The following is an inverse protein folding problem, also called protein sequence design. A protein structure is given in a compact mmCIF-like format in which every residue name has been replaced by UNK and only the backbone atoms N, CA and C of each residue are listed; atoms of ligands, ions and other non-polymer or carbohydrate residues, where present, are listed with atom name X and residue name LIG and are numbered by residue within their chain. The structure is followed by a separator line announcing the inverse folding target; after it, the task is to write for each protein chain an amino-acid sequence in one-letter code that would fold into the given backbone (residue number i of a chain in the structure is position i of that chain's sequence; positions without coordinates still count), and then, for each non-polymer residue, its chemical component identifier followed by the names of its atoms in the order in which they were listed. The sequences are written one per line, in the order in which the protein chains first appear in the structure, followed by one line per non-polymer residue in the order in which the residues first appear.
data_IF_695706549013
#
_entry.id   IF_695706549013
#
_cell.length_a   1.000
_cell.length_b   1.000
_cell.length_c   1.000
_cell.angle_alpha   90.00
_cell.angle_beta   90.00
_cell.angle_gamma   90.00
#
_symmetry.space_group_name_H-M   'P 1'
#
loop_
_entity.id
_entity.type
_entity.pdbx_description
1 polymer ?
#
# COMPACT_ATOMS: atom_id res chain seq x y z
N UNK A 1 0.45 0.74 -29.36
CA UNK A 1 1.19 -0.52 -29.19
C UNK A 1 2.67 0.25 -28.57
N UNK A 2 3.08 -0.15 -27.19
CA UNK A 2 4.46 0.51 -26.53
C UNK A 2 5.22 -0.64 -26.45
N UNK A 3 6.86 -0.53 -26.42
CA UNK A 3 7.83 -1.62 -26.20
C UNK A 3 8.55 -1.04 -25.38
N UNK A 4 8.94 -1.23 -23.98
CA UNK A 4 9.82 -1.44 -23.02
C UNK A 4 11.01 -2.36 -22.74
N UNK A 5 11.98 -2.08 -22.20
CA UNK A 5 13.01 -2.40 -22.51
C UNK A 5 13.74 -1.57 -21.05
N UNK A 6 14.47 -2.64 -20.00
CA UNK A 6 15.64 -2.37 -19.25
C UNK A 6 17.10 -2.20 -19.52
N UNK A 7 17.87 -1.56 -18.36
CA UNK A 7 19.21 -1.32 -18.73
C UNK A 7 19.71 -1.65 -16.92
N UNK A 8 20.25 -2.42 -16.51
CA UNK A 8 20.89 -1.59 -15.29
C UNK A 8 22.45 -0.95 -15.38
N UNK A 9 22.76 -0.38 -14.85
CA UNK A 9 23.50 0.79 -14.19
C UNK A 9 24.20 0.83 -13.29
N UNK A 10 25.71 1.06 -12.75
CA UNK A 10 26.30 0.62 -11.29
C UNK A 10 25.81 2.48 -11.01
N UNK A 11 26.39 2.53 -9.66
CA UNK A 11 26.70 3.52 -8.87
C UNK A 11 27.20 4.68 -9.54
N UNK A 12 28.08 4.67 -10.19
CA UNK A 12 28.88 5.77 -11.30
C UNK A 12 28.15 6.28 -12.32
N UNK A 13 26.64 5.13 -12.86
CA UNK A 13 25.94 5.78 -14.53
C UNK A 13 26.60 4.84 -15.18
N UNK A 14 27.77 3.77 -14.96
CA UNK A 14 27.90 3.05 -16.25
C UNK A 14 27.40 1.47 -16.30
N UNK A 15 27.04 1.86 -17.66
CA UNK A 15 26.05 0.91 -18.08
C UNK A 15 26.85 -0.70 -17.54
N UNK A 16 26.05 -1.77 -16.83
CA UNK A 16 26.30 -2.91 -16.22
C UNK A 16 26.34 -3.80 -17.00
N UNK A 17 24.98 -3.83 -17.93
CA UNK A 17 24.95 -4.77 -19.42
C UNK A 17 24.64 -4.49 -20.43
N UNK A 18 23.86 -5.31 -21.34
CA UNK A 18 23.45 -4.18 -22.23
C UNK A 18 21.68 -4.11 -22.30
N UNK A 19 21.24 -3.38 -22.92
CA UNK A 19 19.31 -3.77 -23.15
C UNK A 19 19.02 -5.22 -22.84
N UNK A 20 17.70 -5.33 -22.12
CA UNK A 20 16.64 -6.86 -22.20
C UNK A 20 16.60 -6.76 -23.65
N UNK A 21 15.65 -7.89 -24.35
CA UNK A 21 15.01 -8.04 -24.80
C UNK A 21 13.82 -6.61 -25.07
N UNK A 22 12.69 -6.20 -26.20
CA UNK A 22 11.89 -5.76 -25.98
C UNK A 22 10.51 -6.33 -25.84
N UNK A 23 9.84 -5.91 -24.48
CA UNK A 23 8.66 -6.45 -24.18
C UNK A 23 7.24 -5.59 -24.47
N UNK A 24 6.37 -5.73 -25.35
CA UNK A 24 5.54 -5.16 -25.96
C UNK A 24 4.29 -4.57 -24.85
N UNK A 25 3.78 -3.53 -24.42
CA UNK A 25 2.75 -3.51 -23.67
C UNK A 25 1.93 -2.55 -24.52
N UNK A 26 0.64 -3.14 -24.28
CA UNK A 26 -0.75 -3.14 -24.35
C UNK A 26 -1.26 -2.47 -23.25
N UNK A 27 -1.46 -1.31 -23.84
CA UNK A 27 -2.96 -0.51 -22.43
C UNK A 27 -4.38 -0.87 -22.95
N UNK A 28 -4.88 -1.82 -22.49
CA UNK A 28 -5.97 -1.78 -21.85
C UNK A 28 -6.83 -1.10 -21.59
N UNK A 29 -8.30 -0.61 -22.45
CA UNK A 29 -8.62 0.25 -21.90
C UNK A 29 -8.59 1.46 -21.52
N UNK A 30 -9.58 2.55 -21.14
CA UNK A 30 -9.07 3.67 -20.91
C UNK A 30 -8.78 4.44 -19.72
N UNK A 31 -7.44 4.27 -18.94
CA UNK A 31 -7.02 4.68 -17.85
C UNK A 31 -7.42 6.10 -17.92
N UNK A 32 -8.24 6.84 -18.02
CA UNK A 32 -8.69 8.39 -18.61
C UNK A 32 -9.74 8.26 -18.15
N UNK A 33 -10.68 7.40 -18.57
CA UNK A 33 -12.20 7.58 -18.25
C UNK A 33 -12.54 6.10 -17.20
N UNK A 34 -11.24 6.29 -15.87
CA UNK A 34 -11.78 5.51 -14.89
C UNK A 34 -12.18 6.73 -13.79
N UNK A 35 -13.57 6.51 -12.97
CA UNK A 35 -13.78 7.39 -12.43
C UNK A 35 -13.76 7.33 -10.86
N UNK A 36 -12.59 6.18 -10.21
CA UNK A 36 -12.23 5.64 -9.03
C UNK A 36 -11.02 5.18 -9.42
N UNK A 37 -9.94 5.87 -8.31
CA UNK A 37 -8.09 4.57 -7.84
C UNK A 37 -8.57 3.55 -7.95
N UNK A 38 -7.19 2.94 -8.70
CA UNK A 38 -7.17 1.51 -8.40
C UNK A 38 -5.97 0.93 -7.23
N UNK A 39 -6.93 -0.13 -6.42
CA UNK A 39 -6.13 -0.46 -5.28
C UNK A 39 -4.75 -1.27 -5.97
N UNK A 40 -3.56 -1.35 -5.49
CA UNK A 40 -2.51 -1.80 -5.77
C UNK A 40 -2.79 -3.54 -5.58
N UNK A 41 -2.05 -4.61 -5.61
CA UNK A 41 -2.09 -5.91 -5.74
C UNK A 41 -1.72 -5.94 -3.90
N UNK A 42 -2.25 -6.82 -2.87
CA UNK A 42 -1.77 -6.86 -1.60
C UNK A 42 -1.11 -8.08 -1.90
N UNK A 43 -0.07 -8.44 -2.11
CA UNK A 43 0.62 -10.08 -1.77
C UNK A 43 0.58 -10.59 -0.59
N UNK A 44 0.18 -9.81 0.41
CA UNK A 44 -0.10 -10.37 1.98
C UNK A 44 -1.26 -11.23 2.65
N UNK A 45 -2.19 -11.55 1.48
CA UNK A 45 -3.50 -12.33 1.32
C UNK A 45 -3.17 -13.57 1.35
N UNK A 46 -1.99 -13.95 1.06
CA UNK A 46 -2.28 -15.71 1.06
C UNK A 46 -1.05 -15.60 1.58
N UNK A 47 -0.36 -14.93 2.68
CA UNK A 47 1.06 -15.30 3.36
C UNK A 47 0.89 -15.46 4.64
N UNK A 48 2.43 -16.06 5.29
CA UNK A 48 2.18 -16.16 6.42
C UNK A 48 2.91 -15.44 7.29
N UNK A 49 2.58 -14.05 6.62
CA UNK A 49 3.35 -12.96 7.15
C UNK A 49 2.09 -11.54 6.64
N UNK A 50 1.86 -11.20 8.35
CA UNK A 50 0.88 -9.71 8.22
C UNK A 50 1.29 -8.45 8.94
N UNK A 51 1.30 -6.83 8.15
CA UNK A 51 1.61 -6.35 8.83
C UNK A 51 0.97 -5.47 10.04
N UNK A 52 1.20 -5.25 10.73
CA UNK A 52 0.90 -5.09 12.08
C UNK A 52 -0.08 -3.35 12.02
N UNK A 53 0.93 -2.93 11.36
CA UNK A 53 0.98 -0.90 11.23
C UNK A 53 0.61 -1.47 9.26
N UNK A 54 -0.21 -1.56 8.79
CA UNK A 54 -0.97 -1.79 7.24
C UNK A 54 -0.24 -0.50 6.42
N UNK A 55 0.19 -0.42 5.34
CA UNK A 55 0.21 0.43 4.38
C UNK A 55 -0.90 0.33 3.24
N UNK A 56 -1.22 1.11 2.82
CA UNK A 56 -2.34 1.49 1.65
C UNK A 56 -1.65 2.07 0.62
N UNK A 57 -1.71 1.02 -0.36
CA UNK A 57 -1.27 1.54 -2.39
C UNK A 57 -1.95 1.39 -3.17
N UNK A 58 -2.02 2.66 -3.79
CA UNK A 58 -2.63 2.64 -5.06
C UNK A 58 -2.33 3.68 -5.92
N UNK A 59 -3.07 3.41 -7.18
CA UNK A 59 -2.82 4.88 -8.48
C UNK A 59 -4.00 5.23 -8.25
N UNK A 60 -3.86 6.55 -8.65
CA UNK A 60 -4.91 7.57 -8.51
C UNK A 60 -4.93 7.94 -10.19
N UNK A 61 -6.16 8.72 -10.30
CA UNK A 61 -6.44 9.17 -11.39
C UNK A 61 -5.61 10.61 -11.82
N UNK A 62 -5.62 10.70 -13.11
CA UNK A 62 -5.22 11.74 -14.05
C UNK A 62 -5.36 13.29 -13.05
N UNK A 63 -4.79 13.83 -12.93
CA UNK A 63 -5.09 15.69 -12.12
C UNK A 63 -5.25 15.22 -10.81
N UNK A 64 -5.24 14.37 -10.18
CA UNK A 64 -5.20 14.33 -8.31
C UNK A 64 -4.13 14.58 -7.96
N UNK A 65 -4.36 15.77 -7.29
CA UNK A 65 -3.42 16.19 -6.05
C UNK A 65 -3.19 15.82 -4.66
N UNK A 66 -4.21 15.13 -4.11
CA UNK A 66 -4.16 14.27 -3.18
C UNK A 66 -5.30 13.53 -3.19
N UNK A 67 -5.10 12.47 -2.05
CA UNK A 67 -6.13 11.06 -1.70
C UNK A 67 -6.11 11.42 -0.46
N UNK A 68 -7.17 10.67 -0.18
CA UNK A 68 -7.74 9.96 1.10
C UNK A 68 -8.18 8.41 1.39
N UNK A 69 -7.82 8.02 1.67
CA UNK A 69 -7.64 6.38 2.08
C UNK A 69 -8.90 6.76 3.64
N UNK A 70 -9.96 5.86 3.94
CA UNK A 70 -10.84 5.58 4.72
C UNK A 70 -10.11 4.12 4.97
N UNK A 71 -10.58 3.90 6.27
CA UNK A 71 -10.63 2.67 7.20
C UNK A 71 -12.28 2.06 7.85
N UNK A 72 -12.78 1.03 7.39
CA UNK A 72 -14.11 1.07 8.25
C UNK A 72 -14.21 -0.58 8.49
N UNK A 73 -14.50 -0.41 9.64
CA UNK A 73 -14.20 -1.63 11.10
C UNK A 73 -15.67 -2.69 9.99
N UNK A 74 -16.52 -2.18 9.50
CA UNK A 74 -17.47 -2.86 8.26
C UNK A 74 -17.33 -2.28 7.50
N UNK A 75 -18.11 -3.27 5.58
CA UNK A 75 -18.25 -2.80 4.24
C UNK A 75 -19.01 -1.54 4.59
N UNK A 76 -17.84 -0.66 3.52
CA UNK A 76 -18.78 0.61 2.99
C UNK A 76 -20.11 0.24 2.71
N UNK A 77 -20.88 1.39 3.43
CA UNK A 77 -22.32 1.36 2.73
C UNK A 77 -22.83 2.08 1.13
N UNK A 78 -21.60 2.33 0.74
CA UNK A 78 -21.61 3.56 -0.42
C UNK A 78 -20.85 3.57 -1.17
N UNK A 79 -21.00 2.21 -1.51
CA UNK A 79 -19.46 1.45 -2.57
C UNK A 79 -18.91 2.46 -3.68
N UNK A 80 -20.69 3.07 -4.05
CA UNK A 80 -20.00 4.48 -5.43
C UNK A 80 -20.59 5.66 -5.10
N UNK A 81 -20.13 5.58 -3.81
CA UNK A 81 -20.44 7.05 -3.28
C UNK A 81 -19.24 8.30 -3.52
N UNK A 82 -19.39 9.24 -3.14
CA UNK A 82 -18.30 10.34 -2.88
C UNK A 82 -18.02 10.72 -1.50
N UNK A 83 -19.41 10.62 -0.42
CA UNK A 83 -19.67 10.63 0.75
C UNK A 83 -18.31 9.59 1.66
N UNK A 84 -17.84 10.21 2.75
CA UNK A 84 -17.15 8.91 3.69
C UNK A 84 -18.75 8.14 4.34
N UNK A 85 -17.60 6.69 4.46
CA UNK A 85 -19.03 5.62 5.08
C UNK A 85 -18.86 6.18 6.20
N UNK A 86 -20.41 5.86 7.14
CA UNK A 86 -20.63 6.08 8.49
C UNK A 86 -19.88 4.53 8.89
N UNK A 87 -19.32 3.81 8.36
CA UNK A 87 -18.52 2.90 9.40
C UNK A 87 -17.02 2.95 9.84
N UNK A 88 -16.44 4.73 9.06
CA UNK A 88 -15.15 5.25 9.04
C UNK A 88 -15.01 4.88 10.93
N UNK A 89 -13.56 4.16 11.29
CA UNK A 89 -13.19 4.33 12.00
C UNK A 89 -11.92 4.93 12.17
N UNK A 90 -10.89 5.39 10.63
CA UNK A 90 -9.90 6.30 10.21
C UNK A 90 -9.92 6.94 9.10
N UNK A 91 -9.11 7.65 8.78
CA UNK A 91 -9.07 8.31 7.48
C UNK A 91 -7.30 9.09 7.81
N UNK A 92 -6.96 9.26 6.22
CA UNK A 92 -5.64 9.98 6.55
C UNK A 92 -5.47 10.20 4.58
N UNK A 93 -5.17 11.31 4.73
CA UNK A 93 -4.78 12.51 3.20
C UNK A 93 -3.68 12.63 2.95
N UNK A 94 -3.17 12.35 1.81
CA UNK A 94 -1.31 12.37 1.18
C UNK A 94 -1.55 12.97 -0.20
N UNK A 95 -0.30 13.50 -0.40
CA UNK A 95 0.02 13.61 -1.94
C UNK A 95 0.61 12.65 -2.93
N UNK A 96 0.73 11.53 -2.40
CA UNK A 96 1.35 10.32 -2.88
C UNK A 96 0.60 9.17 -2.80
N UNK A 97 0.75 8.26 -3.28
CA UNK A 97 -0.19 7.26 -4.11
C UNK A 97 0.17 6.41 -3.30
N UNK A 98 0.75 6.15 -1.81
CA UNK A 98 0.80 5.54 -0.54
C UNK A 98 0.64 6.04 0.98
N UNK A 99 -0.29 5.34 1.81
CA UNK A 99 -0.52 6.19 3.16
C UNK A 99 0.15 4.79 4.26
N UNK A 100 0.91 5.64 5.34
CA UNK A 100 1.19 4.42 6.47
C UNK A 100 -0.02 4.54 7.41
N UNK A 101 -0.66 3.63 7.86
CA UNK A 101 -1.50 3.88 9.11
C UNK A 101 -0.66 3.67 10.52
N UNK A 102 -0.72 4.26 10.79
CA UNK A 102 0.10 4.86 12.00
C UNK A 102 -0.80 4.10 13.74
N UNK A 103 -2.01 3.28 13.32
CA UNK A 103 -2.69 2.65 14.06
C UNK A 103 -2.09 0.60 13.79
N UNK A 104 -1.57 0.47 14.68
CA UNK A 104 -2.17 -1.37 14.92
C UNK A 104 -3.38 -1.79 14.66
N UNK A 105 -4.10 -2.53 13.23
CA UNK A 105 -5.12 -3.36 12.67
C UNK A 105 -4.95 -4.43 13.18
N UNK A 106 -5.48 -5.07 14.17
CA UNK A 106 -6.03 -6.66 14.00
C UNK A 106 -7.82 -6.96 13.93
N UNK A 107 -8.02 -8.32 13.59
CA UNK A 107 -9.38 -8.26 13.25
C UNK A 107 -9.43 -8.07 11.74
N UNK A 108 -11.28 -8.06 11.11
CA UNK A 108 -11.44 -7.64 10.17
C UNK A 108 -11.70 -6.24 9.84
N UNK A 109 -11.13 -5.51 9.00
CA UNK A 109 -11.62 -4.14 8.07
C UNK A 109 -11.47 -4.19 6.89
N UNK A 110 -12.05 -3.05 6.35
CA UNK A 110 -12.21 -2.38 5.06
C UNK A 110 -11.20 -1.25 4.89
N UNK A 111 -10.90 -1.45 3.39
CA UNK A 111 -10.44 -0.06 3.10
C UNK A 111 -10.49 0.37 1.54
N UNK A 112 -10.47 1.93 1.69
CA UNK A 112 -10.54 2.58 0.26
C UNK A 112 -9.96 3.60 0.27
N UNK A 113 -9.70 4.50 -1.36
CA UNK A 113 -9.17 5.54 -1.49
C UNK A 113 -10.23 6.10 -2.40
N UNK A 114 -9.83 7.78 -2.68
CA UNK A 114 -10.95 8.44 -3.19
C UNK A 114 -9.29 9.39 -3.88
N UNK A 115 -9.52 9.91 -5.06
CA UNK A 115 -8.90 11.55 -5.54
C UNK A 115 -9.23 12.41 -4.75
N UNK A 116 -8.65 13.60 -4.53
CA UNK A 116 -8.47 14.93 -4.75
C UNK A 116 -7.81 15.63 -5.45
N UNK A 117 -8.97 17.18 -5.50
CA UNK A 117 -8.75 17.78 -6.58
C UNK A 117 -7.32 19.33 -5.70
N UNK A 118 -7.33 20.39 -6.41
CA UNK A 118 -6.26 21.13 -5.78
C UNK A 118 -7.73 21.99 -4.62
N UNK A 119 -8.40 22.15 -4.86
CA UNK A 119 -9.01 22.65 -3.94
C UNK A 119 -9.64 20.79 -2.74
N UNK A 120 -9.25 20.42 -2.76
CA UNK A 120 -9.54 19.33 -1.84
C UNK A 120 -11.48 18.44 -2.05
N UNK A 121 -11.85 18.41 -2.87
CA UNK A 121 -12.62 18.34 -3.38
C UNK A 121 -12.96 17.01 -3.74
N UNK A 122 -13.50 15.98 -4.02
CA UNK A 122 -13.18 14.89 -4.50
C UNK A 122 -13.52 14.51 -5.79
N UNK A 123 -12.23 13.99 -6.40
CA UNK A 123 -12.34 13.81 -7.64
C UNK A 123 -12.68 12.09 -8.30
N UNK A 124 -14.02 12.35 -8.93
CA UNK A 124 -14.38 10.76 -9.21
C UNK A 124 -15.57 10.14 -7.92
N UNK A 125 -15.11 9.03 -7.92
CA UNK A 125 -15.82 7.93 -6.78
C UNK A 125 -14.77 7.40 -6.20
N UNK A 126 -14.99 7.14 -4.42
CA UNK A 126 -13.97 6.18 -4.12
C UNK A 126 -13.85 4.65 -4.84
N UNK A 127 -12.35 4.29 -4.60
CA UNK A 127 -12.33 2.55 -5.01
C UNK A 127 -13.40 1.68 -4.54
N UNK A 128 -13.44 0.49 -5.03
CA UNK A 128 -13.83 -0.48 -4.14
C UNK A 128 -13.34 -0.78 -2.84
N UNK A 129 -14.28 -1.10 -1.98
CA UNK A 129 -13.55 -1.56 -0.58
C UNK A 129 -12.46 -2.48 -0.69
N UNK A 130 -11.69 -2.83 0.08
CA UNK A 130 -10.61 -4.31 0.07
C UNK A 130 -11.12 -4.65 1.89
N UNK A 131 -11.30 -5.89 1.44
CA UNK A 131 -11.56 -6.56 2.85
C UNK A 131 -9.87 -6.77 3.13
N UNK A 132 -9.60 -6.67 4.39
CA UNK A 132 -8.46 -6.99 5.29
C UNK A 132 -8.62 -7.81 6.50
N UNK A 133 -7.76 -9.05 6.77
CA UNK A 133 -7.52 -9.71 7.93
C UNK A 133 -6.37 -9.87 8.56
N UNK A 134 -6.34 -8.85 9.82
CA UNK A 134 -5.43 -9.22 10.96
C UNK A 134 -5.72 -10.55 11.72
N UNK A 135 -5.60 -11.61 11.63
CA UNK A 135 -5.43 -12.56 12.92
C UNK A 135 -5.01 -12.26 13.92
N UNK A 136 -5.93 -12.51 15.20
CA UNK A 136 -5.14 -12.27 16.64
C UNK A 136 -4.17 -12.88 17.34
N UNK A 137 -4.11 -14.36 16.78
CA UNK A 137 -3.41 -15.58 17.20
C UNK A 137 -2.92 -16.47 15.98
N UNK A 138 -2.12 -17.03 16.15
CA UNK A 138 -1.49 -18.11 15.30
C UNK A 138 -0.04 -17.31 14.83
N UNK A 139 1.00 -16.86 15.72
CA UNK A 139 1.64 -16.27 14.95
C UNK A 139 2.80 -16.80 15.55
N UNK A 140 4.23 -17.14 15.69
CA UNK A 140 5.38 -18.04 16.15
C UNK A 140 6.57 -16.67 16.06
N UNK A 141 6.48 -15.95 15.16
CA UNK A 141 7.50 -14.86 14.85
C UNK A 141 6.79 -13.92 15.11
N UNK A 142 7.12 -12.56 15.68
CA UNK A 142 7.32 -11.06 15.54
C UNK A 142 8.44 -10.45 15.30
N UNK A 143 7.88 -9.79 14.05
CA UNK A 143 9.23 -8.82 13.23
C UNK A 143 9.30 -7.39 14.02
N UNK A 144 10.08 -6.97 14.74
CA UNK A 144 10.02 -5.59 15.38
C UNK A 144 11.33 -4.78 15.10
N UNK A 145 11.42 -3.96 14.42
CA UNK A 145 12.02 -2.69 14.01
C UNK A 145 11.58 -1.53 13.39
N UNK A 146 12.08 -0.71 12.23
CA UNK A 146 12.07 0.44 11.48
C UNK A 146 11.62 0.12 10.31
N UNK A 147 11.79 1.29 9.13
CA UNK A 147 11.40 1.02 8.29
C UNK A 147 12.08 0.13 7.24
N UNK A 148 13.01 -0.72 7.85
CA UNK A 148 13.47 -1.54 7.42
C UNK A 148 12.95 -3.05 7.15
N UNK A 149 12.88 -3.32 8.54
CA UNK A 149 11.73 -4.04 9.11
C UNK A 149 10.39 -4.42 8.46
N UNK A 150 10.21 -3.33 8.44
CA UNK A 150 8.58 -2.71 7.62
C UNK A 150 8.35 -3.29 6.32
N UNK A 151 9.94 -3.56 5.67
CA UNK A 151 9.85 -3.98 4.48
C UNK A 151 9.53 -2.66 3.36
N UNK A 152 9.94 -1.15 3.72
CA UNK A 152 9.67 0.05 2.79
C UNK A 152 10.80 0.72 3.00
N UNK A 153 10.63 2.44 2.72
CA UNK A 153 11.75 2.98 3.08
C UNK A 153 11.93 4.17 1.51
N UNK A 154 11.61 3.79 0.74
CA UNK A 154 11.53 4.13 -0.49
C UNK A 154 10.36 4.53 -1.12
N UNK A 155 10.05 5.09 -2.39
CA UNK A 155 8.80 5.35 -3.19
C UNK A 155 8.87 3.75 -4.27
N UNK A 156 9.56 3.17 -4.38
CA UNK A 156 9.99 2.02 -5.39
C UNK A 156 9.89 0.48 -4.55
N UNK A 157 9.57 1.28 -3.05
CA UNK A 157 9.42 -0.42 -1.72
C UNK A 157 8.79 0.25 -1.37
N UNK A 158 6.91 -0.58 -1.10
CA UNK A 158 6.18 -0.06 -0.36
C UNK A 158 6.30 -1.44 0.33
N UNK A 159 6.30 -1.57 1.63
CA UNK A 159 5.52 -2.56 3.02
C UNK A 159 3.95 -3.72 2.22
N UNK A 160 3.37 -2.89 1.70
CA UNK A 160 2.31 -3.57 1.07
C UNK A 160 2.98 -4.30 -0.05
N UNK A 161 4.02 -4.10 -0.38
CA UNK A 161 4.35 -5.64 -1.38
C UNK A 161 5.55 -6.51 -0.55
N UNK A 162 4.86 -7.77 -0.27
CA UNK A 162 5.70 -8.39 0.90
C UNK A 162 6.96 -9.40 0.08
N UNK A 163 7.24 -9.06 -1.09
CA UNK A 163 8.56 -9.81 -1.18
C UNK A 163 9.81 -8.88 -1.03
N UNK A 164 9.60 -7.33 -0.37
CA UNK A 164 10.73 -6.69 0.29
C UNK A 164 10.71 -6.97 1.59
N UNK A 165 9.87 -7.61 2.61
CA UNK A 165 9.73 -7.46 3.75
C UNK A 165 10.47 -9.23 4.06
N UNK A 166 11.17 -9.32 4.76
CA UNK A 166 12.11 -9.98 5.82
C UNK A 166 11.09 -11.27 6.27
N UNK A 167 9.75 -10.81 6.70
CA UNK A 167 8.65 -12.30 7.05
C UNK A 167 8.39 -12.91 5.97
N UNK A 168 8.72 -12.57 4.71
CA UNK A 168 8.27 -13.14 3.69
C UNK A 168 9.03 -14.31 3.39
N UNK A 169 9.75 -14.68 3.77
CA UNK A 169 11.23 -15.49 3.99
C UNK A 169 11.34 -16.39 4.44
N UNK A 170 10.07 -16.49 5.81
CA UNK A 170 10.52 -17.41 7.40
C UNK A 170 9.39 -18.35 6.70
N UNK A 171 9.56 -19.76 7.17
CA UNK A 171 8.65 -20.40 6.95
C UNK A 171 7.65 -20.37 7.92
N UNK A 172 7.90 -20.19 9.07
CA UNK A 172 6.67 -19.93 10.05
C UNK A 172 5.70 -18.53 10.11
N UNK A 173 4.61 -18.63 10.86
CA UNK A 173 3.86 -17.41 10.59
C UNK A 173 4.20 -16.23 11.46
N UNK A 174 4.85 -15.19 10.77
CA UNK A 174 5.14 -13.93 11.24
C UNK A 174 4.23 -13.19 11.19
N UNK A 175 4.43 -12.09 12.38
CA UNK A 175 3.50 -10.75 12.35
C UNK A 175 5.13 -9.17 12.36
N UNK A 176 4.76 -8.76 11.43
CA UNK A 176 5.38 -7.79 11.14
C UNK A 176 5.14 -6.57 11.97
N UNK A 177 5.31 -5.96 13.23
CA UNK A 177 5.02 -5.54 14.29
C UNK A 177 5.95 -3.72 14.41
N UNK A 178 6.74 -3.65 13.07
CA UNK A 178 7.74 -2.68 12.79
C UNK A 178 6.92 -1.34 11.98
N UNK A 179 7.68 -0.45 12.45
CA UNK A 179 6.69 0.28 12.09
C UNK A 179 7.50 1.74 11.13
N UNK A 180 7.18 2.36 9.55
CA UNK A 180 7.86 3.17 9.29
C UNK A 180 8.19 4.77 9.87
N UNK A 181 9.49 4.99 10.05
CA UNK A 181 10.10 6.40 10.54
C UNK A 181 10.10 5.77 12.33
N UNK A 182 10.01 4.54 12.74
CA UNK A 182 10.43 4.72 14.28
C UNK A 182 11.68 5.00 14.45
N UNK A 183 12.23 5.37 15.63
CA UNK A 183 13.26 5.92 16.22
C UNK A 183 13.99 4.55 17.11
N UNK A 184 15.04 4.26 17.64
CA UNK A 184 15.07 3.59 18.99
C UNK A 184 14.42 3.85 20.05
N UNK A 185 14.02 5.23 20.01
CA UNK A 185 13.13 5.60 21.34
C UNK A 185 11.66 5.42 21.63
N UNK A 186 11.13 5.74 19.78
CA UNK A 186 9.56 5.25 19.67
C UNK A 186 9.64 3.60 19.94
N UNK A 187 10.65 2.75 19.48
CA UNK A 187 10.59 1.03 19.52
C UNK A 187 10.54 0.97 20.94
N UNK A 188 11.47 1.63 21.83
CA UNK A 188 11.60 1.17 23.43
C UNK A 188 10.00 1.29 23.74
N UNK A 189 9.19 2.42 23.18
CA UNK A 189 7.90 3.25 23.95
C UNK A 189 6.84 1.93 23.28
N UNK A 190 6.87 1.64 22.65
CA UNK A 190 6.05 0.22 21.59
C UNK A 190 6.31 -0.91 22.29
N UNK A 191 7.37 -1.29 22.83
CA UNK A 191 7.71 -2.70 23.42
C UNK A 191 7.26 -2.85 24.63
#
# INVERSE_FOLDING_TARGET
KIFWRVRPFDLYGGPLHGWTEREPFEAVGSFLEREAPLLRPDNHEDRRMKLLYPVYSYVGLPGAKSYEVEVTDSEPENPDGTEPSMYRVWSGTTEIMEIYDDFPRTGVYWWRVRCLDEDGNALGVWSEARRMEMPVDGWETGLFGDSISHGGGRMSFSPSDALYNLGFYLDEPAVNLAQSGDTSRRMAERF
#
